data_IF_713914585390
#
_entry.id   IF_713914585390
#
_cell.length_a   1.000
_cell.length_b   1.000
_cell.length_c   1.000
_cell.angle_alpha   90.00
_cell.angle_beta   90.00
_cell.angle_gamma   90.00
#
_symmetry.space_group_name_H-M   'P 1'
#
loop_
_entity.id
_entity.type
_entity.pdbx_description
1 polymer ?
#
# COMPACT_ATOMS: atom_id res chain seq x y z
N UNK A 1 58.02 -35.27 -0.87
CA UNK A 1 56.91 -33.82 -0.91
C UNK A 1 55.88 -34.16 -2.25
N UNK A 2 54.68 -35.04 -1.78
CA UNK A 2 53.62 -35.42 -2.52
C UNK A 2 52.22 -34.48 -2.49
N UNK A 3 52.09 -34.21 -4.25
CA UNK A 3 50.91 -32.98 -4.36
C UNK A 3 49.94 -33.85 -4.07
N UNK A 4 48.81 -33.00 -3.45
CA UNK A 4 47.12 -33.63 -3.57
C UNK A 4 46.58 -32.61 -4.43
N UNK A 5 45.87 -33.36 -5.36
CA UNK A 5 44.78 -32.61 -6.75
C UNK A 5 43.89 -32.33 -5.40
N UNK A 6 43.56 -30.69 -5.70
CA UNK A 6 41.94 -30.46 -5.47
C UNK A 6 41.53 -30.88 -6.71
N UNK A 7 40.00 -31.72 -6.56
CA UNK A 7 39.32 -31.53 -7.14
C UNK A 7 38.29 -30.47 -7.22
N UNK A 8 38.08 -29.50 -8.24
CA UNK A 8 36.78 -28.87 -8.47
C UNK A 8 35.51 -29.39 -9.00
N UNK A 9 34.60 -29.31 -8.03
CA UNK A 9 33.45 -29.35 -7.73
C UNK A 9 32.92 -28.48 -8.45
N UNK A 10 32.14 -28.75 -10.03
CA UNK A 10 31.27 -27.76 -10.81
C UNK A 10 29.97 -27.78 -10.16
N UNK A 11 29.05 -26.28 -9.75
CA UNK A 11 27.41 -26.74 -9.53
C UNK A 11 26.77 -26.97 -10.63
N UNK A 12 26.17 -28.02 -10.27
CA UNK A 12 25.26 -28.62 -11.04
C UNK A 12 23.64 -27.58 -10.89
N UNK A 13 23.04 -27.08 -12.58
CA UNK A 13 22.01 -26.48 -12.40
C UNK A 13 20.70 -27.33 -11.90
N UNK A 14 20.00 -26.91 -10.03
CA UNK A 14 18.91 -27.27 -10.61
C UNK A 14 17.91 -26.39 -11.72
N UNK A 15 17.24 -27.55 -12.73
CA UNK A 15 16.32 -27.51 -13.21
C UNK A 15 15.12 -27.78 -12.60
N UNK A 16 14.42 -26.48 -12.43
CA UNK A 16 12.94 -26.65 -11.45
C UNK A 16 12.32 -27.17 -12.76
N UNK A 17 11.73 -28.74 -12.38
CA UNK A 17 10.74 -28.96 -13.38
C UNK A 17 9.12 -28.63 -13.20
N UNK A 18 8.66 -27.55 -13.64
CA UNK A 18 7.47 -27.32 -13.26
C UNK A 18 6.31 -27.36 -14.42
N UNK A 19 6.76 -28.83 -15.05
CA UNK A 19 5.72 -29.27 -16.15
C UNK A 19 4.55 -30.17 -16.06
N UNK A 20 4.91 -30.93 -14.66
CA UNK A 20 4.12 -32.00 -14.66
C UNK A 20 2.62 -31.48 -13.38
N UNK A 21 2.35 -30.39 -13.08
CA UNK A 21 0.95 -30.39 -12.32
C UNK A 21 -0.14 -29.95 -13.10
N UNK A 22 -0.07 -29.17 -14.53
CA UNK A 22 -0.86 -29.25 -15.24
C UNK A 22 -1.80 -29.89 -16.04
N UNK A 23 -1.06 -31.01 -16.04
CA UNK A 23 -1.67 -32.41 -16.85
C UNK A 23 -2.83 -32.90 -16.59
N UNK A 24 -3.38 -32.95 -15.02
CA UNK A 24 -4.21 -33.87 -14.32
C UNK A 24 -5.65 -33.41 -14.39
N UNK A 25 -5.87 -31.98 -14.86
CA UNK A 25 -7.26 -31.18 -14.06
C UNK A 25 -7.96 -31.43 -15.40
N UNK A 26 -7.76 -31.85 -16.91
CA UNK A 26 -8.46 -31.71 -17.77
C UNK A 26 -8.98 -33.03 -17.95
N UNK A 27 -9.51 -34.40 -17.51
CA UNK A 27 -9.71 -35.33 -18.44
C UNK A 27 -11.32 -35.75 -17.31
N UNK A 28 -11.66 -34.79 -17.08
CA UNK A 28 -12.89 -35.40 -15.63
C UNK A 28 -14.43 -34.45 -16.12
N UNK A 29 -14.04 -34.30 -17.41
CA UNK A 29 -15.71 -33.44 -18.68
C UNK A 29 -15.81 -33.84 -19.14
N UNK A 30 -16.33 -35.19 -20.52
CA UNK A 30 -16.30 -35.95 -20.81
C UNK A 30 -17.23 -37.52 -20.68
N UNK A 31 -18.33 -37.44 -19.60
CA UNK A 31 -19.48 -38.15 -19.95
C UNK A 31 -20.66 -37.98 -18.97
N UNK A 32 -21.90 -37.19 -19.70
CA UNK A 32 -22.97 -36.83 -19.20
C UNK A 32 -24.02 -35.87 -20.18
N UNK A 33 -24.49 -36.77 -20.94
CA UNK A 33 -25.31 -36.73 -21.93
C UNK A 33 -26.61 -36.91 -21.27
N UNK A 34 -27.61 -35.94 -20.87
CA UNK A 34 -28.73 -36.19 -19.83
C UNK A 34 -29.91 -35.39 -20.62
N UNK A 35 -30.51 -35.32 -20.62
CA UNK A 35 -32.25 -35.27 -21.06
C UNK A 35 -32.46 -33.07 -21.06
N UNK A 36 -32.36 -32.37 -22.41
CA UNK A 36 -33.28 -31.56 -22.25
C UNK A 36 -34.25 -31.16 -21.65
N UNK A 37 -34.56 -30.86 -20.45
CA UNK A 37 -35.39 -29.93 -20.16
C UNK A 37 -36.20 -28.36 -20.70
N UNK A 38 -36.10 -28.45 -21.57
CA UNK A 38 -36.80 -26.92 -21.83
C UNK A 38 -37.27 -26.40 -20.80
N UNK A 39 -37.14 -25.75 -19.46
CA UNK A 39 -37.45 -24.65 -18.59
C UNK A 39 -37.37 -23.67 -19.51
N UNK A 40 -38.40 -22.89 -20.22
CA UNK A 40 -38.29 -21.43 -20.82
C UNK A 40 -38.33 -20.67 -19.18
N UNK A 41 -36.72 -20.47 -18.56
CA UNK A 41 -37.16 -19.34 -17.60
C UNK A 41 -37.51 -17.79 -18.80
N UNK A 42 -38.89 -17.42 -18.07
CA UNK A 42 -38.86 -16.26 -18.21
C UNK A 42 -38.04 -15.38 -18.26
N UNK A 43 -37.55 -14.90 -18.85
CA UNK A 43 -36.98 -13.55 -18.79
C UNK A 43 -37.81 -11.97 -17.58
N UNK A 44 -36.72 -11.67 -16.26
CA UNK A 44 -37.64 -10.96 -15.73
C UNK A 44 -38.01 -9.68 -16.91
N UNK A 45 -38.93 -9.26 -17.06
CA UNK A 45 -39.15 -8.02 -17.44
C UNK A 45 -38.57 -7.49 -16.96
N UNK A 46 -37.48 -6.93 -17.37
CA UNK A 46 -36.84 -5.45 -16.75
C UNK A 46 -38.05 -4.39 -17.25
N UNK A 47 -38.62 -3.95 -16.42
CA UNK A 47 -39.31 -3.05 -16.03
C UNK A 47 -38.44 -1.51 -15.81
N UNK A 48 -37.61 -1.63 -16.53
CA UNK A 48 -37.16 -0.39 -16.98
C UNK A 48 -38.41 1.19 -16.98
N UNK A 49 -38.05 1.57 -16.53
CA UNK A 49 -39.19 2.90 -16.11
C UNK A 49 -39.33 3.41 -17.71
N UNK A 50 -40.33 3.10 -17.80
CA UNK A 50 -41.28 3.12 -19.85
C UNK A 50 -40.99 4.84 -20.22
N UNK A 51 -40.40 5.62 -20.73
CA UNK A 51 -39.49 7.26 -21.17
C UNK A 51 -40.97 7.77 -21.12
N UNK A 52 -41.96 6.71 -20.79
CA UNK A 52 -43.50 7.91 -21.25
C UNK A 52 -44.67 7.89 -20.14
N UNK A 53 -43.72 7.85 -19.01
CA UNK A 53 -44.37 8.29 -17.46
C UNK A 53 -43.97 9.71 -17.58
N UNK A 54 -45.43 10.81 -17.85
CA UNK A 54 -45.00 12.04 -17.37
C UNK A 54 -44.86 12.82 -16.03
N UNK A 55 -43.21 12.42 -15.71
CA UNK A 55 -43.59 12.87 -14.07
C UNK A 55 -42.93 14.43 -14.58
N UNK A 56 -43.39 14.99 -13.17
CA UNK A 56 -43.46 16.08 -12.82
C UNK A 56 -42.25 16.35 -11.55
N UNK A 57 -41.10 17.11 -12.20
CA UNK A 57 -39.75 17.57 -11.04
C UNK A 57 -40.59 18.43 -10.57
N UNK A 58 -40.06 19.10 -9.25
CA UNK A 58 -40.18 19.81 -7.97
C UNK A 58 -38.86 19.90 -7.17
N UNK A 59 -38.59 20.92 -7.26
CA UNK A 59 -37.29 21.55 -6.89
C UNK A 59 -37.56 22.94 -6.14
N UNK A 60 -36.62 22.73 -5.10
CA UNK A 60 -36.31 24.44 -4.39
C UNK A 60 -35.25 24.83 -4.46
N UNK A 61 -35.08 26.00 -5.41
CA UNK A 61 -33.85 26.89 -5.58
C UNK A 61 -32.93 27.28 -4.37
N UNK A 62 -31.98 28.09 -4.55
CA UNK A 62 -31.01 28.15 -3.30
C UNK A 62 -31.45 29.58 -3.29
N UNK A 63 -32.48 30.08 -3.98
CA UNK A 63 -32.98 31.30 -3.00
C UNK A 63 -34.81 31.43 -2.87
N UNK A 64 -35.03 29.86 -2.07
CA UNK A 64 -35.75 29.41 -1.89
C UNK A 64 -37.46 29.48 -2.64
N UNK A 65 -37.01 29.73 -3.97
CA UNK A 65 -38.31 29.43 -4.79
C UNK A 65 -38.74 28.39 -5.18
N UNK A 66 -39.69 27.38 -5.56
CA UNK A 66 -40.25 26.64 -5.89
C UNK A 66 -40.80 26.26 -7.14
N UNK A 67 -40.15 25.30 -8.09
CA UNK A 67 -40.30 25.27 -9.50
C UNK A 67 -40.76 23.82 -9.68
N UNK A 68 -42.35 24.20 -10.23
CA UNK A 68 -42.65 22.68 -10.92
C UNK A 68 -42.75 22.37 -12.60
N UNK A 69 -42.40 21.40 -12.64
CA UNK A 69 -41.92 21.20 -14.75
C UNK A 69 -41.70 20.14 -14.75
N UNK A 70 -41.61 19.64 -16.59
CA UNK A 70 -41.52 18.22 -16.67
C UNK A 70 -39.79 18.42 -16.87
N UNK A 71 -39.27 19.48 -16.94
CA UNK A 71 -37.78 19.44 -17.01
C UNK A 71 -37.15 20.43 -16.03
N UNK A 72 -36.18 19.76 -15.27
CA UNK A 72 -34.91 20.62 -14.37
C UNK A 72 -34.57 21.50 -14.54
N UNK A 73 -35.19 22.97 -13.87
CA UNK A 73 -34.35 24.32 -14.63
C UNK A 73 -33.25 24.47 -13.95
N UNK A 74 -32.76 25.67 -14.69
CA UNK A 74 -31.14 25.55 -14.42
C UNK A 74 -31.12 25.82 -12.74
N UNK A 75 -32.09 26.71 -12.72
CA UNK A 75 -32.08 27.38 -11.14
C UNK A 75 -32.38 26.43 -10.12
N UNK A 76 -32.38 25.20 -10.26
CA UNK A 76 -32.69 24.10 -9.64
C UNK A 76 -31.10 22.52 -9.77
N UNK A 77 -29.68 23.33 -10.41
CA UNK A 77 -28.97 22.61 -10.73
C UNK A 77 -28.05 22.62 -9.10
N UNK A 78 -27.81 21.15 -8.79
CA UNK A 78 -27.57 21.04 -7.31
C UNK A 78 -28.17 21.16 -6.26
N UNK A 79 -29.34 21.51 -6.80
CA UNK A 79 -30.70 21.19 -5.18
C UNK A 79 -30.92 20.23 -5.47
N UNK A 80 -31.85 19.47 -4.58
CA UNK A 80 -32.68 18.20 -4.01
C UNK A 80 -33.86 18.35 -5.13
N UNK A 81 -34.17 17.51 -5.83
CA UNK A 81 -35.27 17.30 -6.90
C UNK A 81 -36.43 16.18 -6.79
N UNK A 82 -37.56 16.48 -6.49
CA UNK A 82 -38.59 15.63 -5.99
C UNK A 82 -39.41 15.41 -7.44
N UNK A 83 -39.36 13.95 -7.70
CA UNK A 83 -40.07 13.31 -9.17
C UNK A 83 -41.40 12.73 -8.64
N UNK A 84 -42.44 14.03 -8.96
CA UNK A 84 -43.74 13.13 -8.74
C UNK A 84 -44.82 12.99 -9.30
N UNK A 85 -45.38 11.55 -9.30
CA UNK A 85 -46.24 10.94 -10.42
C UNK A 85 -47.35 11.56 -10.38
N UNK A 86 -48.51 11.26 -11.45
CA UNK A 86 -49.47 12.00 -12.22
C UNK A 86 -50.64 12.40 -10.89
N UNK A 87 -50.00 11.76 -9.61
CA UNK A 87 -51.34 12.28 -8.62
C UNK A 87 -50.15 13.00 -7.68
N UNK A 88 -49.42 13.93 -8.01
CA UNK A 88 -48.41 14.82 -7.37
C UNK A 88 -47.94 14.23 -5.91
N UNK A 89 -47.81 12.50 -5.89
CA UNK A 89 -47.07 11.79 -4.91
C UNK A 89 -45.49 11.79 -5.38
N UNK A 90 -44.11 12.03 -4.19
CA UNK A 90 -43.01 11.92 -4.58
C UNK A 90 -42.77 10.26 -4.54
N UNK A 91 -42.69 10.08 -6.16
CA UNK A 91 -41.69 8.43 -6.75
C UNK A 91 -40.83 8.41 -6.01
N UNK A 92 -39.63 9.35 -6.33
CA UNK A 92 -38.45 9.56 -6.00
C UNK A 92 -37.80 10.75 -6.16
N UNK A 93 -36.77 10.65 -4.94
CA UNK A 93 -35.95 11.80 -4.93
C UNK A 93 -34.39 11.61 -5.69
N UNK A 94 -34.14 12.78 -6.28
CA UNK A 94 -32.91 13.09 -6.92
C UNK A 94 -32.02 14.03 -6.16
N UNK A 95 -30.91 13.84 -5.23
CA UNK A 95 -30.24 14.33 -4.47
C UNK A 95 -29.57 15.57 -5.01
N UNK A 96 -29.25 16.91 -4.57
CA UNK A 96 -28.42 17.77 -4.93
C UNK A 96 -26.82 17.69 -4.96
N UNK A 97 -26.27 18.16 -5.42
CA UNK A 97 -24.73 18.55 -5.13
C UNK A 97 -24.57 18.34 -3.55
N UNK A 98 -25.15 19.28 -3.05
CA UNK A 98 -25.20 19.44 -1.33
C UNK A 98 -25.22 18.02 -0.18
N UNK A 99 -26.50 17.60 -0.84
CA UNK A 99 -27.30 16.29 -0.22
C UNK A 99 -26.38 15.02 -0.74
N UNK A 100 -25.89 15.30 -1.50
CA UNK A 100 -24.66 14.21 -2.12
C UNK A 100 -23.17 14.27 -1.56
N UNK A 101 -22.68 15.72 -0.90
CA UNK A 101 -21.50 15.51 -0.38
C UNK A 101 -21.93 15.27 0.92
N UNK A 102 -23.06 16.03 1.30
CA UNK A 102 -23.10 15.35 2.90
C UNK A 102 -24.01 13.94 2.91
N UNK A 103 -24.15 12.85 1.93
CA UNK A 103 -24.76 11.59 2.15
C UNK A 103 -23.03 11.11 1.99
N UNK A 104 -22.18 11.78 1.00
CA UNK A 104 -20.62 11.12 0.54
C UNK A 104 -20.17 11.35 2.59
N UNK A 105 -19.78 12.44 3.40
CA UNK A 105 -19.75 12.89 4.37
C UNK A 105 -20.25 11.97 5.82
N UNK A 106 -21.25 11.55 5.51
CA UNK A 106 -22.08 10.96 6.43
C UNK A 106 -21.17 9.30 6.24
N UNK A 107 -21.57 8.73 4.93
CA UNK A 107 -21.03 6.91 4.84
C UNK A 107 -18.97 7.24 5.16
N UNK A 108 -18.34 8.21 4.70
CA UNK A 108 -17.40 8.65 5.33
C UNK A 108 -16.81 8.67 6.84
N UNK A 109 -17.98 9.08 7.77
CA UNK A 109 -17.72 8.89 9.21
C UNK A 109 -18.12 7.35 9.40
N UNK A 110 -19.57 6.54 8.96
CA UNK A 110 -19.45 5.67 8.96
C UNK A 110 -18.66 4.34 8.68
N UNK A 111 -17.97 4.63 7.88
CA UNK A 111 -17.04 3.59 7.39
C UNK A 111 -15.55 4.28 8.30
N UNK A 112 -15.43 4.99 8.40
CA UNK A 112 -13.95 5.54 9.58
C UNK A 112 -14.44 4.56 11.07
N UNK A 113 -15.92 4.87 11.44
CA UNK A 113 -16.16 4.50 12.56
C UNK A 113 -16.20 2.72 12.60
N UNK A 114 -16.19 1.65 11.70
CA UNK A 114 -16.33 0.86 11.21
C UNK A 114 -15.04 0.12 11.36
N UNK A 115 -14.02 0.94 10.29
CA UNK A 115 -12.78 0.56 10.71
C UNK A 115 -11.83 1.08 11.61
N UNK A 116 -12.06 1.85 12.74
CA UNK A 116 -12.01 1.84 13.69
C UNK A 116 -12.60 0.66 14.90
N UNK A 117 -13.30 0.49 15.20
CA UNK A 117 -13.77 -0.77 15.64
C UNK A 117 -13.76 -2.21 14.97
N UNK A 118 -13.34 -2.06 13.80
CA UNK A 118 -13.12 -3.30 13.25
C UNK A 118 -11.09 -3.45 14.20
N UNK A 119 -10.07 -2.36 14.06
CA UNK A 119 -9.03 -2.16 14.55
C UNK A 119 -9.17 -2.82 16.08
N UNK A 120 -10.35 -2.27 16.91
CA UNK A 120 -10.23 -2.73 18.54
C UNK A 120 -10.27 -3.96 18.24
N UNK A 121 -11.37 -4.40 17.35
CA UNK A 121 -11.47 -6.06 17.07
C UNK A 121 -10.10 -6.78 17.45
N UNK A 122 -9.20 -6.39 16.26
CA UNK A 122 -8.35 -7.25 15.72
C UNK A 122 -7.19 -7.12 17.06
N UNK A 123 -7.22 -5.69 17.78
CA UNK A 123 -6.33 -5.28 18.96
C UNK A 123 -6.09 -6.66 19.59
N UNK A 124 -7.66 -6.34 20.22
CA UNK A 124 -8.35 -7.35 21.46
C UNK A 124 -7.66 -8.94 21.27
N UNK A 125 -7.97 -9.28 20.06
CA UNK A 125 -7.79 -11.01 19.36
C UNK A 125 -6.80 -10.97 19.18
N UNK A 126 -5.51 -9.97 18.91
CA UNK A 126 -4.06 -10.17 18.66
C UNK A 126 -3.43 -10.40 20.00
N UNK A 127 -3.79 -9.70 21.16
CA UNK A 127 -3.05 -9.73 22.16
C UNK A 127 -4.05 -10.17 23.89
N UNK A 128 -3.38 -10.63 24.54
CA UNK A 128 -3.71 -10.74 25.66
C UNK A 128 -3.82 -10.12 26.91
N UNK A 129 -2.85 -9.70 26.78
CA UNK A 129 -2.02 -8.40 27.81
C UNK A 129 -1.02 -7.32 27.67
N UNK A 130 -1.11 -6.26 27.77
CA UNK A 130 0.23 -5.11 27.87
C UNK A 130 1.32 -5.63 26.97
N UNK A 131 1.80 -6.74 28.37
CA UNK A 131 3.36 -7.43 28.11
C UNK A 131 2.97 -7.82 27.19
N UNK A 132 2.58 -8.34 26.22
CA UNK A 132 1.99 -9.33 24.73
C UNK A 132 2.69 -8.17 23.29
N UNK A 133 2.05 -6.43 23.97
CA UNK A 133 2.11 -5.82 22.99
C UNK A 133 3.38 -5.20 23.08
N UNK A 134 4.33 -5.17 24.60
CA UNK A 134 5.63 -4.26 24.50
C UNK A 134 6.76 -5.78 23.85
N UNK A 135 6.44 -6.34 24.66
CA UNK A 135 7.45 -7.21 24.15
C UNK A 135 7.37 -7.43 22.46
N UNK A 136 6.20 -7.40 21.97
CA UNK A 136 6.68 -7.50 19.93
C UNK A 136 7.40 -6.56 20.01
N UNK A 137 6.55 -5.10 20.54
CA UNK A 137 7.24 -3.98 20.11
C UNK A 137 8.63 -4.10 20.77
N UNK A 138 9.59 -4.45 21.49
CA UNK A 138 11.05 -4.73 21.81
C UNK A 138 11.88 -5.53 20.90
N UNK A 139 11.12 -6.28 20.71
CA UNK A 139 11.60 -7.59 19.57
C UNK A 139 11.87 -6.45 18.04
N UNK A 140 10.74 -6.04 17.72
CA UNK A 140 11.16 -5.12 16.21
C UNK A 140 11.58 -4.42 16.68
N UNK A 141 12.27 -3.54 17.98
CA UNK A 141 13.28 -2.37 18.02
C UNK A 141 14.60 -2.74 18.14
N UNK A 142 14.62 -3.79 18.78
CA UNK A 142 16.31 -4.21 18.75
C UNK A 142 16.56 -5.60 17.36
N UNK A 143 15.63 -5.87 16.61
CA UNK A 143 16.29 -6.16 15.21
C UNK A 143 16.53 -5.47 14.29
N UNK A 144 15.51 -3.99 14.51
CA UNK A 144 16.27 -2.46 13.95
C UNK A 144 17.58 -2.21 14.27
N UNK A 145 17.59 -2.09 15.85
CA UNK A 145 18.94 -1.46 16.71
C UNK A 145 20.30 -2.62 15.68
N UNK A 146 19.68 -3.83 16.03
CA UNK A 146 20.50 -5.12 15.19
C UNK A 146 21.28 -4.40 13.83
N UNK A 147 20.70 -4.53 13.03
CA UNK A 147 20.39 -3.57 11.49
C UNK A 147 20.83 -2.47 11.40
N UNK A 148 21.23 -1.52 12.64
CA UNK A 148 21.63 -0.25 12.58
C UNK A 148 23.12 -0.33 13.12
N UNK A 149 23.33 -1.74 13.74
CA UNK A 149 24.60 -1.91 14.51
C UNK A 149 25.58 -1.83 13.33
N UNK A 150 24.97 -2.95 12.03
CA UNK A 150 25.55 -3.58 11.29
C UNK A 150 26.05 -2.37 10.18
N UNK A 151 24.91 -1.86 9.95
CA UNK A 151 25.09 -0.89 8.80
C UNK A 151 26.19 0.28 9.35
N UNK A 152 26.20 0.93 10.61
CA UNK A 152 27.19 1.92 10.91
C UNK A 152 28.45 1.38 10.80
N UNK A 153 28.59 -0.38 10.98
CA UNK A 153 29.71 -0.84 10.90
C UNK A 153 30.59 -0.82 9.32
N UNK A 154 29.36 -1.01 8.61
CA UNK A 154 30.08 -1.34 6.92
C UNK A 154 30.17 0.75 6.52
N UNK A 155 29.55 1.36 6.99
CA UNK A 155 29.61 2.94 6.91
C UNK A 155 30.90 3.43 7.19
N UNK A 156 31.60 2.98 8.83
CA UNK A 156 32.57 2.64 9.04
C UNK A 156 33.81 2.48 8.18
N UNK A 157 33.36 1.05 8.38
CA UNK A 157 34.69 0.59 6.80
C UNK A 157 34.32 1.12 5.48
N UNK A 158 33.69 1.25 5.32
CA UNK A 158 33.79 2.58 3.64
C UNK A 158 34.10 3.93 3.87
N UNK A 159 34.05 4.54 4.82
CA UNK A 159 34.63 5.98 5.14
C UNK A 159 35.82 5.88 5.41
N UNK A 160 36.67 5.05 6.25
CA UNK A 160 37.99 4.15 6.24
C UNK A 160 38.72 3.82 5.38
N UNK A 161 38.03 3.74 3.92
CA UNK A 161 38.22 3.20 2.31
C UNK A 161 38.26 4.63 1.78
N UNK A 162 37.36 5.41 1.65
CA UNK A 162 37.30 6.55 1.18
C UNK A 162 38.49 7.64 1.78
N UNK A 163 39.17 7.66 3.29
CA UNK A 163 40.24 8.30 3.49
C UNK A 163 41.44 8.15 2.95
N UNK A 164 41.43 6.63 2.99
CA UNK A 164 42.97 5.82 2.10
C UNK A 164 42.87 6.18 0.49
N UNK A 165 41.86 6.45 -0.15
CA UNK A 165 41.71 6.79 -1.56
C UNK A 165 42.16 8.05 -1.80
N UNK A 166 41.29 8.41 -0.61
CA UNK A 166 41.61 9.89 -1.21
C UNK A 166 43.22 10.69 -0.78
N UNK A 167 43.94 9.64 0.47
CA UNK A 167 45.48 9.77 0.27
C UNK A 167 45.91 9.94 -0.72
N UNK A 168 45.42 8.47 -1.54
CA UNK A 168 46.27 8.04 -2.33
C UNK A 168 46.23 8.79 -3.92
N UNK A 169 45.35 9.40 -4.08
CA UNK A 169 44.82 10.44 -5.09
C UNK A 169 45.64 11.69 -5.40
N UNK A 170 46.26 11.80 -4.19
CA UNK A 170 47.01 12.86 -4.05
C UNK A 170 48.48 13.13 -5.25
N UNK A 171 48.59 11.76 -4.96
CA UNK A 171 49.46 11.49 -6.48
C UNK A 171 49.67 11.75 -7.84
N UNK A 172 48.58 12.19 -8.16
CA UNK A 172 47.96 11.89 -9.60
C UNK A 172 47.53 13.43 -9.78
N UNK A 173 47.30 13.52 -11.35
CA UNK A 173 46.35 14.32 -11.13
C UNK A 173 45.01 14.34 -11.76
N UNK A 174 44.18 15.07 -11.14
CA UNK A 174 44.30 16.24 -10.92
C UNK A 174 44.40 16.99 -9.67
N UNK A 175 44.74 16.34 -9.18
CA UNK A 175 44.60 16.60 -7.35
C UNK A 175 46.37 16.84 -6.76
N UNK A 176 47.38 16.10 -7.32
CA UNK A 176 48.52 16.62 -7.09
C UNK A 176 49.47 18.27 -7.79
N UNK A 177 49.89 18.73 -6.83
CA UNK A 177 50.32 20.02 -7.16
C UNK A 177 51.63 19.70 -8.38
N UNK A 178 52.25 18.44 -8.20
CA UNK A 178 53.47 18.50 -9.34
C UNK A 178 53.03 18.37 -10.59
N UNK A 179 53.50 19.36 -11.27
CA UNK A 179 52.93 19.48 -12.89
C UNK A 179 53.01 18.04 -13.64
N UNK A 180 54.59 17.44 -12.78
CA UNK A 180 54.32 16.03 -14.27
C UNK A 180 53.78 14.79 -13.61
N UNK A 181 52.85 15.10 -12.71
CA UNK A 181 51.93 13.74 -11.86
C UNK A 181 51.53 12.70 -12.93
N UNK A 182 51.53 11.48 -12.31
CA UNK A 182 50.53 10.46 -13.61
C UNK A 182 49.40 11.09 -13.69
N UNK A 183 48.77 10.67 -14.60
CA UNK A 183 46.91 10.13 -14.38
C UNK A 183 46.50 9.40 -13.43
N UNK A 184 45.44 9.95 -13.03
CA UNK A 184 44.84 8.91 -12.36
C UNK A 184 44.24 7.74 -12.66
N UNK A 185 44.39 6.45 -12.44
CA UNK A 185 44.19 5.30 -13.22
C UNK A 185 42.67 4.92 -12.42
N UNK A 186 42.09 4.77 -13.94
CA UNK A 186 40.86 3.77 -13.78
C UNK A 186 40.32 3.05 -12.54
N UNK A 187 41.10 2.42 -12.38
CA UNK A 187 40.43 1.34 -11.27
C UNK A 187 40.52 2.06 -10.07
N UNK A 188 41.95 3.27 -9.23
CA UNK A 188 41.06 4.19 -8.27
C UNK A 188 40.24 5.05 -8.67
N UNK A 189 39.73 5.59 -9.64
CA UNK A 189 38.41 6.42 -9.50
C UNK A 189 37.51 5.52 -9.71
N UNK A 190 37.21 4.02 -10.63
CA UNK A 190 35.82 3.34 -10.26
C UNK A 190 35.94 2.89 -8.66
N UNK A 191 36.96 2.28 -7.97
CA UNK A 191 37.39 2.33 -6.48
C UNK A 191 36.72 3.71 -5.54
N UNK A 192 36.72 4.67 -6.02
CA UNK A 192 35.97 5.96 -5.11
C UNK A 192 34.40 6.10 -5.40
N UNK A 193 34.22 6.06 -6.80
CA UNK A 193 32.85 6.06 -6.74
C UNK A 193 31.93 5.36 -6.53
N UNK A 194 32.43 3.95 -6.43
CA UNK A 194 31.70 2.82 -5.68
C UNK A 194 31.95 3.12 -4.38
N UNK A 195 32.72 3.41 -3.73
CA UNK A 195 33.09 3.35 -2.08
C UNK A 195 31.92 4.90 -1.36
N UNK A 196 31.74 6.07 -2.47
CA UNK A 196 31.05 6.57 -2.13
C UNK A 196 29.37 6.74 -2.86
N UNK A 197 29.13 6.10 -3.36
CA UNK A 197 28.04 5.58 -3.55
C UNK A 197 27.75 4.15 -2.90
N UNK A 198 28.87 3.56 -2.17
CA UNK A 198 28.05 2.65 -1.23
C UNK A 198 28.09 3.21 0.02
N UNK A 199 28.80 4.51 0.60
CA UNK A 199 28.35 5.56 1.45
C UNK A 199 26.92 5.83 1.66
N UNK A 200 26.49 6.40 0.10
CA UNK A 200 25.51 6.64 0.45
C UNK A 200 24.22 6.06 0.52
N UNK A 201 24.42 4.95 0.01
CA UNK A 201 23.47 3.60 -0.27
C UNK A 201 22.95 3.57 1.62
N UNK A 202 24.84 3.18 2.54
CA UNK A 202 24.13 2.90 3.74
C UNK A 202 23.74 4.00 4.47
N UNK A 203 23.83 4.85 4.27
CA UNK A 203 23.81 6.49 4.91
C UNK A 203 21.87 6.23 4.75
N UNK A 204 21.46 6.15 3.94
CA UNK A 204 20.20 6.29 3.83
C UNK A 204 19.49 5.13 4.10
N UNK A 205 19.58 3.82 4.14
CA UNK A 205 19.35 3.37 5.36
C UNK A 205 19.12 3.14 6.21
N UNK A 206 20.33 3.60 7.00
CA UNK A 206 20.26 4.12 8.53
C UNK A 206 19.59 4.88 8.94
N UNK A 207 19.47 6.11 7.78
CA UNK A 207 18.57 6.88 8.48
C UNK A 207 16.41 6.64 7.86
N UNK A 208 16.66 5.31 6.84
CA UNK A 208 14.90 5.17 6.70
C UNK A 208 15.11 3.66 8.24
N UNK A 209 15.48 2.98 9.15
CA UNK A 209 15.21 2.49 9.31
C UNK A 209 15.73 3.13 10.95
N UNK A 210 16.51 4.43 11.26
CA UNK A 210 15.49 5.05 12.84
C UNK A 210 14.96 5.64 12.68
N UNK A 211 13.65 5.94 10.74
CA UNK A 211 12.71 6.80 10.93
C UNK A 211 11.88 5.31 11.40
N UNK A 212 12.41 4.15 10.67
CA UNK A 212 11.04 3.04 10.93
C UNK A 212 10.69 2.76 12.63
N UNK A 213 12.04 2.79 13.45
CA UNK A 213 12.22 2.65 14.31
C UNK A 213 11.18 3.49 16.02
N UNK A 214 11.26 4.65 15.26
CA UNK A 214 10.41 6.03 15.57
C UNK A 214 9.04 5.47 15.24
N UNK A 215 8.80 5.33 14.22
CA UNK A 215 7.30 4.56 13.56
C UNK A 215 6.68 3.45 14.34
N UNK A 216 7.34 2.49 14.24
CA UNK A 216 7.09 1.10 15.04
C UNK A 216 7.07 1.88 16.83
N UNK A 217 8.15 2.21 17.70
CA UNK A 217 7.56 3.27 18.62
C UNK A 217 6.38 3.91 18.69
N UNK A 218 6.33 4.40 17.98
CA UNK A 218 4.66 5.28 17.78
C UNK A 218 3.75 4.48 18.02
N UNK A 219 3.31 3.79 16.98
CA UNK A 219 2.35 2.73 16.22
C UNK A 219 1.87 1.61 18.16
N UNK A 220 2.57 1.55 18.01
CA UNK A 220 2.99 -0.02 19.63
C UNK A 220 2.48 1.29 21.03
N UNK A 221 3.23 2.60 21.29
CA UNK A 221 2.50 3.31 22.10
C UNK A 221 0.83 3.54 22.20
N UNK A 222 0.40 4.07 21.02
CA UNK A 222 -0.71 3.73 20.52
C UNK A 222 -1.57 2.65 20.70
N UNK A 223 -1.41 1.47 20.42
CA UNK A 223 -1.89 0.13 20.34
C UNK A 223 -1.83 -0.20 21.85
N UNK A 224 -1.20 0.38 23.10
CA UNK A 224 -0.88 -0.11 24.19
C UNK A 224 -2.04 0.86 24.82
N UNK A 225 -2.26 2.19 24.61
CA UNK A 225 -2.39 3.18 25.52
C UNK A 225 -4.41 3.04 24.82
N UNK A 226 -4.77 2.37 23.74
CA UNK A 226 -5.85 1.90 23.00
C UNK A 226 -6.51 0.57 23.73
N UNK A 227 -5.22 -0.35 23.92
CA UNK A 227 -5.82 -1.82 24.85
C UNK A 227 -6.08 -1.32 26.39
N UNK A 228 -5.33 -0.41 26.75
CA UNK A 228 -5.34 -0.14 28.34
C UNK A 228 -7.11 -0.05 28.03
N UNK A 229 -7.76 1.38 27.29
CA UNK A 229 -8.72 1.84 27.55
C UNK A 229 -10.18 0.29 26.81
N UNK A 230 -9.63 -0.06 26.52
CA UNK A 230 -11.08 -1.26 25.98
C UNK A 230 -10.72 -2.02 27.04
N UNK A 231 -10.04 -2.37 27.76
CA UNK A 231 -10.04 -3.48 28.72
C UNK A 231 -9.64 -3.10 30.23
N UNK A 232 -9.78 -1.77 30.08
CA UNK A 232 -10.31 -0.58 31.30
C UNK A 232 -9.22 -1.32 32.33
N UNK A 233 -7.92 -1.63 31.94
CA UNK A 233 -6.30 -1.05 32.60
C UNK A 233 -5.86 -0.08 32.86
N UNK A 234 -5.49 0.33 34.01
CA UNK A 234 -4.57 1.71 34.19
C UNK A 234 -3.29 1.27 34.12
#
# INVERSE_FOLDING_TARGET
>A
MRAVPVTASSPTPIRVRLGLVVALLLVACALGAGVADAAQKKKPKSSGPSLTDEHVYRCKSASGHSFFGQNIPPECMGADVEVLDETGRVVRMIPGAKSLEQLAAQKAAEDAKAAAAQRDRTLLATYLTVADIERLRDQRIELLEQQNVVTRQYITNLRSREARLMESVQRYRPYSPKPNAPVLPEQIASEIVNTVKGLQVYEQELIKNTAERERVTREFAADISRFKELKGVK
#
